data_IF_442055699480
#
_entry.id   IF_442055699480
#
_cell.length_a   1.000
_cell.length_b   1.000
_cell.length_c   1.000
_cell.angle_alpha   90.00
_cell.angle_beta   90.00
_cell.angle_gamma   90.00
#
_symmetry.space_group_name_H-M   'P 1'
#
loop_
_entity.id
_entity.type
_entity.pdbx_description
1 polymer ?
#
# COMPACT_ATOMS: atom_id res chain seq x y z
N UNK A 1 -0.36 26.05 4.46
CA UNK A 1 -0.15 25.68 5.13
C UNK A 1 0.32 23.58 4.48
N UNK A 2 1.37 23.61 4.31
CA UNK A 2 1.29 21.87 3.76
C UNK A 2 1.38 20.99 4.55
N UNK A 3 0.55 20.16 4.32
CA UNK A 3 0.10 18.66 4.67
C UNK A 3 1.01 18.14 4.89
N UNK A 4 1.78 17.82 6.29
CA UNK A 4 2.51 16.54 6.64
C UNK A 4 1.97 15.56 7.11
N UNK A 5 1.56 14.80 6.54
CA UNK A 5 0.95 13.02 6.73
C UNK A 5 2.38 12.14 6.82
N UNK A 6 2.21 11.75 8.23
CA UNK A 6 3.05 10.91 9.30
C UNK A 6 2.20 9.40 9.44
N UNK A 7 2.88 8.74 10.18
CA UNK A 7 2.35 7.72 10.68
C UNK A 7 1.45 8.13 11.70
N UNK A 8 0.42 7.82 11.96
CA UNK A 8 -0.26 7.91 13.60
C UNK A 8 0.08 7.38 14.91
N UNK A 9 0.26 8.34 15.73
CA UNK A 9 1.02 7.21 17.03
C UNK A 9 -0.06 6.84 17.66
N UNK A 10 -1.46 7.57 17.64
CA UNK A 10 -2.73 6.65 18.21
C UNK A 10 -3.57 6.18 17.35
N UNK A 11 -5.12 4.92 17.59
CA UNK A 11 -5.70 5.22 16.85
C UNK A 11 -7.39 6.03 17.70
N UNK A 12 -6.52 6.71 16.96
CA UNK A 12 -7.80 7.98 17.72
C UNK A 12 -9.44 7.26 16.44
N UNK A 13 -10.54 8.70 16.79
CA UNK A 13 -11.52 8.53 16.30
C UNK A 13 -12.15 8.71 14.90
N UNK A 14 -11.12 9.91 14.70
CA UNK A 14 -11.58 10.12 13.08
C UNK A 14 -10.79 8.55 12.31
N UNK A 15 -10.09 7.71 12.82
CA UNK A 15 -8.84 6.71 12.36
C UNK A 15 -10.03 5.60 12.63
N UNK A 16 -11.02 5.83 13.60
CA UNK A 16 -11.97 4.44 13.47
C UNK A 16 -13.06 4.56 12.90
N UNK A 17 -13.43 5.91 12.19
CA UNK A 17 -14.31 6.29 11.38
C UNK A 17 -14.07 5.97 9.94
N UNK A 18 -13.00 6.09 9.80
CA UNK A 18 -12.43 5.62 8.71
C UNK A 18 -12.22 4.08 8.37
N UNK A 19 -11.78 3.85 9.03
CA UNK A 19 -12.07 1.91 9.63
C UNK A 19 -13.52 1.24 9.09
N UNK A 20 -14.23 1.70 9.62
CA UNK A 20 -15.69 1.35 9.89
C UNK A 20 -15.78 1.92 8.32
N UNK A 21 -15.55 2.73 7.63
CA UNK A 21 -15.94 3.15 6.41
C UNK A 21 -15.46 2.14 5.42
N UNK A 22 -14.83 1.79 5.59
CA UNK A 22 -13.56 0.74 4.76
C UNK A 22 -14.01 -0.45 5.37
N UNK A 23 -14.99 -1.23 6.06
CA UNK A 23 -15.46 -2.30 6.76
C UNK A 23 -14.19 -3.18 7.13
N UNK A 24 -13.44 -2.51 8.10
CA UNK A 24 -12.34 -3.47 7.97
C UNK A 24 -12.02 -2.92 9.87
N UNK A 25 -11.86 -4.11 10.53
CA UNK A 25 -11.51 -4.16 12.37
C UNK A 25 -10.88 -3.89 12.43
N UNK A 26 -10.72 -2.69 13.49
CA UNK A 26 -9.50 -1.78 14.30
C UNK A 26 -8.93 -2.79 14.86
N UNK A 27 -8.87 -4.02 15.07
CA UNK A 27 -8.27 -5.44 15.89
C UNK A 27 -6.93 -5.60 15.21
N UNK A 28 -7.40 -5.58 13.87
CA UNK A 28 -6.09 -6.29 12.70
C UNK A 28 -5.29 -4.82 12.45
N UNK A 29 -5.30 -3.81 13.11
CA UNK A 29 -4.25 -3.03 12.78
C UNK A 29 -2.16 -3.68 12.91
N UNK A 30 -1.85 -3.32 12.54
CA UNK A 30 -0.10 -3.64 13.21
C UNK A 30 0.38 -2.59 12.76
N UNK A 31 1.50 -2.24 13.47
CA UNK A 31 2.84 -1.82 13.10
C UNK A 31 4.11 -2.22 12.38
N UNK A 32 3.96 -1.50 11.30
CA UNK A 32 5.34 -2.26 10.80
C UNK A 32 6.69 -1.21 10.94
N UNK A 33 7.69 -1.94 10.44
CA UNK A 33 8.79 -1.03 10.18
C UNK A 33 9.11 -1.63 8.90
N UNK A 34 10.18 -0.66 7.99
CA UNK A 34 10.54 -0.91 6.61
C UNK A 34 11.62 -1.85 7.04
N UNK A 35 11.56 -2.87 6.18
CA UNK A 35 12.15 -4.12 6.02
C UNK A 35 13.01 -3.56 4.92
N UNK A 36 14.46 -4.17 5.15
CA UNK A 36 15.47 -3.77 3.96
C UNK A 36 15.45 -5.04 3.51
N UNK A 37 15.82 -5.93 2.54
CA UNK A 37 15.71 -6.81 1.62
C UNK A 37 17.22 -6.81 1.28
N UNK A 38 17.94 -8.30 0.59
CA UNK A 38 19.37 -8.21 0.36
C UNK A 38 19.59 -8.67 -1.21
N UNK A 39 18.43 -9.15 -1.99
CA UNK A 39 18.40 -9.34 -3.13
C UNK A 39 17.87 -8.85 -3.95
N UNK A 40 16.93 -7.76 -3.76
CA UNK A 40 16.17 -6.79 -4.30
C UNK A 40 16.04 -5.59 -3.48
N UNK A 41 15.99 -4.06 -4.42
CA UNK A 41 15.79 -2.50 -4.35
C UNK A 41 14.45 -2.01 -4.74
N UNK A 42 13.58 -2.41 -3.45
CA UNK A 42 12.08 -1.67 -3.57
C UNK A 42 11.84 -0.31 -3.96
N UNK A 43 11.64 -0.01 -5.07
CA UNK A 43 11.45 1.58 -5.54
C UNK A 43 10.13 1.89 -4.41
N UNK A 44 10.15 3.49 -4.10
CA UNK A 44 9.07 4.05 -3.05
C UNK A 44 7.58 4.20 -4.51
N UNK A 45 6.62 4.01 -3.74
CA UNK A 45 5.34 4.19 -4.78
C UNK A 45 4.56 3.05 -5.49
N UNK A 46 5.94 2.03 -5.42
CA UNK A 46 5.65 1.08 -6.23
C UNK A 46 4.75 0.12 -5.18
N UNK A 47 4.26 -0.27 -4.31
CA UNK A 47 4.48 -1.02 -2.92
C UNK A 47 3.60 -2.41 -3.91
N UNK A 48 2.96 -2.46 -4.31
CA UNK A 48 2.09 -3.86 -5.66
C UNK A 48 3.53 -4.76 -6.40
N UNK A 49 4.01 -3.22 -6.62
CA UNK A 49 4.58 -4.02 -7.60
C UNK A 49 6.23 -4.59 -7.06
N UNK A 50 6.86 -4.05 -6.07
CA UNK A 50 7.47 -4.55 -5.06
C UNK A 50 7.28 -5.46 -4.42
N UNK A 51 6.04 -6.00 -4.05
CA UNK A 51 5.66 -7.16 -3.55
C UNK A 51 5.00 -8.53 -4.32
N UNK A 52 4.94 -8.11 -5.78
CA UNK A 52 4.41 -8.49 -6.58
C UNK A 52 5.70 -9.67 -6.74
N UNK A 53 7.54 -8.60 -7.30
CA UNK A 53 8.08 -8.98 -7.75
C UNK A 53 8.98 -9.78 -6.92
N UNK A 54 9.02 -9.46 -5.41
CA UNK A 54 9.17 -10.06 -4.21
C UNK A 54 8.90 -11.48 -3.86
N UNK A 55 7.50 -11.81 -3.89
CA UNK A 55 7.09 -12.82 -4.22
C UNK A 55 7.29 -13.83 -5.39
N UNK A 56 7.95 -13.26 -6.57
CA UNK A 56 8.35 -14.57 -7.56
C UNK A 56 9.72 -14.91 -6.67
N UNK A 57 10.79 -13.83 -6.63
CA UNK A 57 12.16 -13.97 -6.02
C UNK A 57 12.40 -15.48 -5.03
N UNK A 58 11.68 -14.57 -4.17
CA UNK A 58 11.91 -15.38 -2.81
C UNK A 58 10.16 -16.23 -2.26
N UNK A 59 9.24 -16.30 -2.86
CA UNK A 59 8.28 -16.87 -3.32
C UNK A 59 7.37 -16.30 -1.58
N UNK A 60 6.38 -16.99 -0.87
CA UNK A 60 5.59 -15.91 -0.22
C UNK A 60 4.18 -15.91 -1.16
N UNK A 61 3.52 -14.40 -0.11
CA UNK A 61 2.34 -13.95 -0.45
C UNK A 61 2.34 -12.78 -0.85
N UNK A 62 1.28 -12.02 -0.85
CA UNK A 62 1.05 -10.65 -1.39
C UNK A 62 -0.47 -10.08 -0.03
N UNK A 63 -0.35 -9.46 0.98
CA UNK A 63 -1.61 -9.11 1.72
C UNK A 63 -1.58 -7.62 1.01
N UNK A 64 -2.70 -7.49 1.00
CA UNK A 64 -3.58 -6.03 0.73
C UNK A 64 -4.21 -5.27 2.09
N UNK A 65 -3.65 -4.40 2.22
CA UNK A 65 -4.86 -3.58 3.29
C UNK A 65 -4.15 -2.06 3.22
N UNK A 66 -4.66 -1.52 4.04
CA UNK A 66 -4.26 0.10 3.91
C UNK A 66 -3.41 0.45 4.85
N UNK A 67 -2.63 1.51 4.17
CA UNK A 67 -1.70 2.41 5.37
C UNK A 67 -2.28 3.38 5.82
N UNK A 68 -2.64 4.04 6.99
CA UNK A 68 -3.08 4.82 7.65
C UNK A 68 -2.21 6.20 7.83
N UNK A 69 -2.11 7.19 7.29
CA UNK A 69 -1.30 8.58 7.39
C UNK A 69 -2.25 9.64 8.20
N UNK A 70 -1.86 10.25 9.15
CA UNK A 70 -2.32 11.56 9.67
C UNK A 70 -1.69 12.89 9.65
N UNK A 71 -2.44 14.16 9.41
CA UNK A 71 -1.79 15.54 9.69
C UNK A 71 -2.67 15.61 10.99
N UNK A 72 -1.76 15.42 12.54
CA UNK A 72 -2.36 16.22 13.49
C UNK A 72 -3.12 17.49 12.96
N UNK A 73 -2.28 18.57 12.47
CA UNK A 73 -2.37 19.77 12.46
C UNK A 73 -3.33 20.44 11.91
N UNK A 74 -3.74 19.71 10.60
CA UNK A 74 -4.99 19.52 9.78
C UNK A 74 -5.79 18.73 9.75
N UNK A 75 -6.20 17.99 10.87
CA UNK A 75 -6.95 17.12 10.74
C UNK A 75 -6.95 16.65 9.60
N UNK A 76 -6.33 16.36 8.82
CA UNK A 76 -6.46 15.58 7.47
C UNK A 76 -6.13 14.01 8.05
N UNK A 77 -6.66 13.22 7.37
CA UNK A 77 -6.46 11.63 7.65
C UNK A 77 -6.80 10.41 6.23
N UNK A 78 -5.56 10.11 5.93
CA UNK A 78 -5.67 9.27 4.49
C UNK A 78 -5.57 7.69 5.28
N UNK A 79 -6.26 7.23 4.37
CA UNK A 79 -5.60 5.06 4.11
C UNK A 79 -5.15 5.65 3.06
N UNK A 80 -4.01 4.99 2.26
CA UNK A 80 -3.29 4.57 1.06
C UNK A 80 -3.25 2.92 1.04
N UNK A 81 -4.38 2.52 0.09
CA UNK A 81 -4.11 0.69 -0.47
C UNK A 81 -2.75 0.62 -1.22
N UNK A 82 -2.57 -0.16 -0.36
CA UNK A 82 -1.52 -0.70 0.09
C UNK A 82 -0.81 -2.29 0.06
N UNK A 83 0.41 -2.93 -0.11
CA UNK A 83 0.39 -4.12 -0.04
C UNK A 83 1.74 -4.40 0.40
N UNK A 84 1.86 -5.59 1.23
CA UNK A 84 2.50 -6.00 2.44
C UNK A 84 3.29 -7.42 2.14
N UNK A 85 4.80 -8.00 1.93
CA UNK A 85 5.20 -8.78 1.10
C UNK A 85 4.96 -9.85 2.97
N UNK A 86 4.10 -10.83 2.42
CA UNK A 86 3.81 -12.01 3.47
C UNK A 86 4.91 -12.78 3.00
N UNK A 87 6.10 -13.45 3.80
CA UNK A 87 7.21 -14.45 3.51
C UNK A 87 6.77 -15.95 3.63
N UNK A 88 7.29 -16.74 3.49
CA UNK A 88 7.26 -18.22 3.05
C UNK A 88 6.66 -18.63 4.91
N UNK A 89 7.49 -17.79 6.17
CA UNK A 89 7.19 -17.65 7.33
C UNK A 89 5.57 -17.45 7.71
N UNK A 90 5.24 -16.76 7.07
CA UNK A 90 4.00 -15.57 7.19
C UNK A 90 4.39 -14.97 7.77
N UNK A 91 5.38 -14.15 7.78
CA UNK A 91 5.79 -12.84 8.37
C UNK A 91 5.45 -11.46 7.13
N UNK A 92 4.70 -10.64 8.21
CA UNK A 92 4.46 -9.40 7.17
C UNK A 92 5.49 -8.48 7.67
N UNK A 93 6.24 -7.71 6.10
CA UNK A 93 7.22 -7.45 5.92
C UNK A 93 7.04 -6.00 4.58
N UNK A 94 7.05 -4.94 5.63
CA UNK A 94 6.59 -3.99 5.03
C UNK A 94 8.20 -3.33 4.24
N UNK A 95 7.96 -3.99 2.76
CA UNK A 95 9.78 -3.96 1.89
C UNK A 95 9.19 -2.37 1.13
N UNK A 96 8.12 -1.45 0.99
CA UNK A 96 8.29 -0.55 0.49
C UNK A 96 8.83 1.25 0.68
N UNK A 97 10.44 1.39 0.22
CA UNK A 97 10.72 2.93 0.83
C UNK A 97 9.29 3.99 0.47
N UNK A 98 9.47 4.55 1.73
CA UNK A 98 8.60 6.28 1.66
C UNK A 98 9.45 7.20 0.71
N UNK A 99 8.86 8.08 0.23
CA UNK A 99 9.55 9.40 -0.39
C UNK A 99 10.11 10.54 0.77
N UNK A 100 9.54 10.61 1.29
CA UNK A 100 9.93 11.52 2.82
C UNK A 100 10.96 10.58 3.50
N UNK A 101 11.25 9.41 3.70
CA UNK A 101 12.20 8.56 4.53
C UNK A 101 11.23 7.82 5.62
N UNK A 102 9.95 8.32 5.48
CA UNK A 102 9.25 7.46 6.60
C UNK A 102 9.27 5.98 6.86
N UNK A 103 9.77 5.81 8.10
CA UNK A 103 10.24 4.27 8.20
C UNK A 103 9.12 3.54 9.13
N UNK A 104 7.84 3.64 9.51
CA UNK A 104 7.59 3.29 10.28
C UNK A 104 5.73 3.11 9.19
N UNK A 105 4.94 2.29 9.74
CA UNK A 105 3.75 2.49 9.02
C UNK A 105 2.50 1.56 10.16
N UNK A 106 1.46 2.24 9.95
CA UNK A 106 0.40 1.43 10.56
C UNK A 106 -0.38 1.19 9.38
N UNK A 107 -0.60 -0.41 9.33
CA UNK A 107 -1.02 -1.05 8.34
C UNK A 107 -2.18 -1.91 8.91
N UNK A 108 -2.95 -2.19 7.95
CA UNK A 108 -4.31 -2.46 8.43
C UNK A 108 -5.13 -3.62 7.69
N UNK A 109 -4.56 -4.90 7.41
CA UNK A 109 -5.37 -5.64 6.40
C UNK A 109 -6.46 -5.74 5.95
N UNK A 110 -6.54 -5.46 4.75
CA UNK A 110 -7.73 -5.99 3.95
C UNK A 110 -7.95 -7.28 2.70
N UNK A 111 -8.82 -7.99 3.47
CA UNK A 111 -9.36 -9.42 2.72
C UNK A 111 -10.39 -9.10 1.76
N UNK A 112 -10.95 -8.42 1.52
CA UNK A 112 -12.31 -7.97 1.00
C UNK A 112 -11.87 -7.73 -0.59
N UNK A 113 -10.66 -6.87 -1.05
CA UNK A 113 -9.77 -5.96 -1.94
C UNK A 113 -8.83 -6.58 -2.49
N UNK A 114 -8.60 -6.80 -3.88
CA UNK A 114 -7.50 -7.50 -4.61
C UNK A 114 -6.27 -6.30 -5.55
N UNK A 115 -5.59 -6.68 -5.78
CA UNK A 115 -4.79 -6.29 -7.16
C UNK A 115 -4.46 -7.08 -7.79
N UNK A 116 -4.90 -6.38 -9.17
CA UNK A 116 -4.32 -7.80 -10.46
C UNK A 116 -3.53 -6.49 -11.95
N UNK A 117 -2.41 -7.08 -12.27
CA UNK A 117 -2.17 -6.72 -13.44
C UNK A 117 -2.38 -6.97 -14.71
N UNK A 118 -2.43 -6.37 -15.74
CA UNK A 118 -2.83 -6.84 -17.25
C UNK A 118 -2.17 -5.82 -17.78
N UNK A 119 -1.79 -6.52 -18.78
CA UNK A 119 -1.22 -6.10 -20.49
C UNK A 119 -2.18 -5.51 -21.45
N UNK A 120 -2.10 -4.14 -21.72
CA UNK A 120 -1.87 -3.94 -22.79
C UNK A 120 -1.25 -3.03 -23.94
N UNK A 121 -1.03 -3.11 -24.87
CA UNK A 121 -0.30 -2.43 -26.00
C UNK A 121 1.11 -2.35 -25.62
N UNK A 122 1.53 -3.47 -25.10
CA UNK A 122 2.93 -3.85 -24.54
C UNK A 122 3.24 -2.51 -23.07
N UNK A 123 2.33 -2.42 -22.55
CA UNK A 123 2.26 -1.40 -21.39
C UNK A 123 1.94 -2.37 -20.28
N UNK A 124 2.33 -2.49 -18.90
CA UNK A 124 2.05 -3.31 -18.04
C UNK A 124 1.13 -2.17 -17.21
N UNK A 125 -0.48 -3.05 -16.72
CA UNK A 125 -1.54 -2.29 -15.80
C UNK A 125 -1.85 -2.34 -14.50
N UNK A 126 -1.96 -1.56 -14.11
CA UNK A 126 -1.95 -1.92 -12.56
C UNK A 126 -3.86 -1.63 -12.47
N UNK A 127 -4.68 -2.71 -11.73
CA UNK A 127 -5.66 -2.81 -11.08
C UNK A 127 -6.21 -2.54 -9.71
N UNK A 128 -6.33 -1.70 -9.05
CA UNK A 128 -5.78 -1.30 -7.75
C UNK A 128 -6.81 -0.18 -7.79
N UNK A 129 -6.96 0.52 -5.99
CA UNK A 129 -7.67 1.16 -5.46
C UNK A 129 -7.11 2.42 -5.43
N UNK A 130 -8.02 3.62 -5.26
CA UNK A 130 -7.63 5.11 -4.67
C UNK A 130 -7.20 5.17 -3.53
N UNK A 131 -6.95 6.28 -2.80
CA UNK A 131 -6.85 6.46 -1.32
C UNK A 131 -7.95 7.13 -0.89
N UNK A 132 -8.40 7.03 0.15
CA UNK A 132 -9.48 7.36 1.12
C UNK A 132 -9.17 8.36 1.81
N UNK A 133 -9.64 9.51 1.46
CA UNK A 133 -9.31 10.68 2.64
C UNK A 133 -10.54 11.30 3.56
N UNK A 134 -10.01 11.92 4.35
CA UNK A 134 -10.85 12.70 5.56
C UNK A 134 -10.27 13.81 5.52
N UNK A 135 -11.50 14.58 5.64
CA UNK A 135 -10.90 16.07 6.35
C UNK A 135 -11.87 16.34 7.54
N UNK A 136 -11.21 16.93 8.99
CA UNK A 136 -12.43 16.83 9.82
C UNK A 136 -13.42 16.12 10.37
N UNK A 137 -13.22 14.80 9.71
CA UNK A 137 -13.50 13.40 10.07
C UNK A 137 -14.60 13.74 8.96
N UNK A 138 -15.00 14.59 8.00
CA UNK A 138 -15.86 14.34 6.50
C UNK A 138 -15.05 13.59 5.52
N UNK A 139 -15.88 12.33 5.01
CA UNK A 139 -15.29 11.87 4.06
C UNK A 139 -15.05 12.63 2.91
N UNK A 140 -13.43 12.87 2.16
CA UNK A 140 -13.91 13.85 0.75
C UNK A 140 -14.49 12.85 -0.72
N UNK A 141 -13.93 11.23 -0.29
CA UNK A 141 -14.34 10.60 -1.63
C UNK A 141 -14.28 9.12 -1.15
N UNK A 142 -14.93 8.21 -2.25
CA UNK A 142 -15.33 6.58 -1.70
C UNK A 142 -13.86 5.97 -1.85
N UNK A 143 -13.97 4.79 -1.84
CA UNK A 143 -13.28 3.73 -2.26
C UNK A 143 -13.40 3.59 -4.32
N UNK A 144 -12.75 4.07 -4.46
CA UNK A 144 -12.87 3.86 -6.04
C UNK A 144 -12.12 2.78 -6.65
N UNK A 145 -12.30 1.34 -7.49
CA UNK A 145 -10.96 1.29 -8.16
C UNK A 145 -10.79 1.74 -9.36
N UNK A 146 -9.28 1.95 -9.66
CA UNK A 146 -8.72 2.64 -10.60
C UNK A 146 -7.60 1.99 -11.41
N UNK A 147 -7.61 2.33 -12.29
CA UNK A 147 -6.01 1.62 -13.58
C UNK A 147 -5.17 2.55 -13.41
N UNK A 148 -4.06 1.72 -13.52
CA UNK A 148 -2.56 2.80 -13.58
C UNK A 148 -1.41 1.96 -14.33
N UNK A 149 -1.18 3.13 -15.52
CA UNK A 149 -0.06 2.12 -16.58
C UNK A 149 0.99 2.50 -15.64
N UNK A 150 1.92 1.63 -14.85
CA UNK A 150 3.16 0.89 -14.41
C UNK A 150 4.53 1.70 -15.55
N UNK A 151 5.29 2.63 -14.83
CA UNK A 151 6.36 3.17 -15.36
C UNK A 151 7.54 2.68 -15.08
N UNK A 152 7.68 1.38 -13.87
CA UNK A 152 8.77 1.74 -12.99
C UNK A 152 9.63 0.88 -14.17
N UNK A 153 11.37 1.15 -13.99
CA UNK A 153 12.42 0.28 -14.44
C UNK A 153 12.57 -0.89 -14.16
N UNK A 154 11.85 -1.69 -12.80
CA UNK A 154 11.33 -2.99 -12.56
C UNK A 154 10.66 -3.83 -13.42
N UNK A 155 9.98 -3.16 -14.22
CA UNK A 155 9.32 -3.98 -15.61
C UNK A 155 10.19 -4.43 -15.98
N UNK A 156 11.08 -4.28 -16.81
CA UNK A 156 12.02 -4.07 -17.98
C UNK A 156 12.93 -5.38 -17.06
N UNK A 157 13.40 -4.75 -16.13
CA UNK A 157 14.27 -5.54 -15.35
C UNK A 157 13.95 -7.04 -14.98
N UNK A 158 12.79 -7.02 -14.74
CA UNK A 158 12.19 -8.11 -14.25
C UNK A 158 12.02 -9.00 -15.31
N UNK A 159 11.49 -8.18 -16.65
CA UNK A 159 10.77 -8.66 -17.81
C UNK A 159 9.17 -9.23 -17.75
N UNK A 160 8.39 -8.42 -16.79
CA UNK A 160 7.35 -8.42 -16.60
C UNK A 160 6.20 -8.96 -17.50
N UNK A 161 6.55 -8.31 -18.72
CA UNK A 161 5.75 -8.19 -19.82
C UNK A 161 5.67 -10.05 -20.64
N UNK A 162 6.51 -10.29 -19.83
CA UNK A 162 6.43 -11.62 -20.57
C UNK A 162 5.79 -12.79 -20.24
N UNK A 163 5.13 -12.25 -18.56
CA UNK A 163 4.18 -13.15 -17.66
C UNK A 163 2.86 -12.94 -18.44
N UNK A 164 2.10 -12.09 -19.21
CA UNK A 164 1.27 -11.84 -19.84
C UNK A 164 0.83 -12.06 -21.19
N UNK A 165 2.15 -12.70 -21.61
CA UNK A 165 1.61 -13.24 -23.26
C UNK A 165 1.47 -14.86 -23.61
#
# INVERSE_FOLDING_TARGET
>A
MFMMLTTPKVIDNTIKDLLRFLKIKQSSSIRLKLSKLKNFNPEPKNCHLNTYIQSQIEGGAIQYGWVIWQDNLTGSTEAEFHSIWKNQKGELLDITPRVDGEKKILFVPDFTREVYFTEKQGKLIINTYDNVRLFYGHLLNEVIPIQRILTSALIDEFRLLSHFR
#
